data_IF_294438135894
#
_entry.id   IF_294438135894
#
_cell.length_a   1.000
_cell.length_b   1.000
_cell.length_c   1.000
_cell.angle_alpha   90.00
_cell.angle_beta   90.00
_cell.angle_gamma   90.00
#
_symmetry.space_group_name_H-M   'P 1'
#
loop_
_entity.id
_entity.type
_entity.pdbx_description
1 polymer ?
#
# COMPACT_ATOMS: atom_id res chain seq x y z
N UNK A 1 -15.20 8.12 -1.01
CA UNK A 1 -15.01 7.65 0.62
C UNK A 1 -14.09 8.51 0.77
N UNK A 2 -14.39 8.44 2.61
CA UNK A 2 -13.03 9.64 2.92
C UNK A 2 -11.61 9.09 2.97
N UNK A 3 -10.57 10.07 3.66
CA UNK A 3 -9.07 10.03 3.39
C UNK A 3 -8.90 8.68 4.47
N UNK A 4 -9.56 8.80 5.55
CA UNK A 4 -9.13 8.19 6.69
C UNK A 4 -9.64 6.81 6.82
N UNK A 5 -10.39 6.43 6.08
CA UNK A 5 -11.86 5.66 6.06
C UNK A 5 -10.83 4.61 4.77
N UNK A 6 -10.29 4.77 4.25
CA UNK A 6 -10.01 4.49 3.10
C UNK A 6 -8.80 3.93 3.62
N UNK A 7 -7.52 4.59 4.10
CA UNK A 7 -6.37 3.88 4.82
C UNK A 7 -6.60 2.56 5.35
N UNK A 8 -7.77 2.87 6.39
CA UNK A 8 -7.83 1.79 6.87
C UNK A 8 -8.62 0.46 5.83
N UNK A 9 -8.90 0.48 5.65
CA UNK A 9 -9.34 -0.33 4.12
C UNK A 9 -8.53 -1.20 3.46
N UNK A 10 -7.37 -0.04 3.20
CA UNK A 10 -6.46 -0.46 2.27
C UNK A 10 -5.20 -0.98 3.03
N UNK A 11 -4.83 -1.10 4.57
CA UNK A 11 -4.35 -1.81 5.20
C UNK A 11 -4.89 -3.10 6.04
N UNK A 12 -5.91 -3.13 5.83
CA UNK A 12 -6.92 -4.48 6.01
C UNK A 12 -6.67 -5.15 4.49
N UNK A 13 -6.48 -4.88 3.46
CA UNK A 13 -6.36 -5.32 1.94
C UNK A 13 -5.57 -5.64 2.11
N UNK A 14 -4.02 -4.93 1.97
CA UNK A 14 -2.82 -5.03 2.00
C UNK A 14 -2.65 -6.38 2.97
N UNK A 15 -3.06 -6.27 4.32
CA UNK A 15 -2.89 -7.32 5.33
C UNK A 15 -3.23 -8.75 5.01
N UNK A 16 -4.38 -8.82 4.17
CA UNK A 16 -5.18 -10.05 3.61
C UNK A 16 -4.56 -10.32 2.48
N UNK A 17 -3.33 -9.83 1.93
CA UNK A 17 -2.88 -10.42 0.33
C UNK A 17 -1.42 -10.79 1.08
N UNK A 18 -0.74 -11.87 0.07
CA UNK A 18 0.92 -12.25 0.57
C UNK A 18 1.43 -11.16 -0.01
N UNK A 19 0.92 -10.95 -1.62
CA UNK A 19 1.54 -10.10 -2.22
C UNK A 19 0.79 -9.31 -3.30
N UNK A 20 0.66 -8.35 -3.57
CA UNK A 20 -0.13 -7.17 -4.42
C UNK A 20 0.52 -6.30 -5.28
N UNK A 21 0.14 -5.90 -6.06
CA UNK A 21 0.68 -4.47 -7.10
C UNK A 21 -0.27 -3.58 -7.08
N UNK A 22 0.45 -2.43 -7.30
CA UNK A 22 -0.10 -0.89 -7.04
C UNK A 22 -1.62 -1.04 -8.30
N UNK A 23 -1.71 -1.32 -9.28
CA UNK A 23 -2.59 -1.23 -10.24
C UNK A 23 -3.96 -2.34 -9.29
N UNK A 24 -3.72 -3.61 -8.43
CA UNK A 24 -4.52 -3.72 -7.95
C UNK A 24 -5.12 -2.80 -6.91
N UNK A 25 -4.76 -1.55 -6.08
CA UNK A 25 -5.20 -0.70 -5.28
C UNK A 25 -5.83 -0.02 -5.90
N UNK A 26 -5.48 0.60 -7.14
CA UNK A 26 -5.75 1.37 -7.60
C UNK A 26 -7.42 1.32 -8.51
N UNK A 27 -7.31 -0.39 -9.10
CA UNK A 27 -8.69 -1.33 -9.54
C UNK A 27 -9.68 -1.74 -8.16
N UNK A 28 -9.38 -2.08 -7.49
CA UNK A 28 -9.88 -2.35 -6.13
C UNK A 28 -10.71 -1.03 -5.26
N UNK A 29 -9.70 0.24 -5.07
CA UNK A 29 -10.39 1.17 -4.37
C UNK A 29 -10.77 2.68 -5.28
N UNK A 30 -10.78 2.46 -6.84
CA UNK A 30 -11.35 3.04 -7.69
C UNK A 30 -10.54 4.41 -7.74
N UNK A 31 -9.36 4.46 -7.30
CA UNK A 31 -8.27 5.61 -6.78
C UNK A 31 -7.41 5.75 -8.37
N UNK A 32 -7.07 7.07 -8.55
CA UNK A 32 -5.75 7.33 -9.31
C UNK A 32 -4.15 7.11 -9.12
N UNK A 33 -3.33 6.73 -9.57
CA UNK A 33 -2.09 6.14 -9.34
C UNK A 33 -1.49 7.28 -8.30
N UNK A 34 -1.54 8.31 -8.13
CA UNK A 34 -1.05 9.34 -7.75
C UNK A 34 -1.64 9.26 -5.94
N UNK A 35 -2.88 9.14 -5.81
CA UNK A 35 -3.77 8.87 -4.62
C UNK A 35 -3.14 7.24 -4.12
N UNK A 36 -3.50 6.47 -4.83
CA UNK A 36 -2.68 5.12 -4.36
C UNK A 36 -1.10 4.79 -3.68
N UNK A 37 -0.19 5.84 -4.61
CA UNK A 37 1.44 6.34 -3.97
C UNK A 37 1.52 7.06 -2.93
N UNK A 38 0.34 7.99 -2.90
CA UNK A 38 0.35 8.81 -1.24
C UNK A 38 -0.39 7.93 -0.03
N UNK A 39 -1.34 7.27 -0.58
CA UNK A 39 -1.91 6.53 0.60
C UNK A 39 -1.06 5.48 1.12
N UNK A 40 0.10 4.76 0.11
CA UNK A 40 1.39 3.81 0.55
C UNK A 40 2.25 4.64 1.07
N UNK A 41 2.49 5.82 1.16
CA UNK A 41 3.21 6.71 1.74
C UNK A 41 2.50 6.93 3.16
N UNK A 42 1.17 7.05 3.42
CA UNK A 42 0.81 7.36 4.59
C UNK A 42 0.95 6.03 5.18
N UNK A 43 0.54 5.01 4.73
CA UNK A 43 0.48 3.94 5.71
C UNK A 43 2.04 3.18 6.28
N UNK A 44 2.96 3.74 5.09
CA UNK A 44 4.54 3.48 5.81
C UNK A 44 4.51 4.19 6.84
N UNK A 45 4.58 5.90 6.79
CA UNK A 45 4.42 6.31 8.24
C UNK A 45 3.70 5.64 9.16
N UNK A 46 2.84 5.04 8.90
CA UNK A 46 1.63 4.83 10.35
C UNK A 46 2.22 2.97 11.10
N UNK A 47 3.52 2.64 10.12
CA UNK A 47 4.05 1.38 10.29
C UNK A 47 3.60 0.18 9.72
N UNK A 48 3.16 -0.15 8.70
CA UNK A 48 2.63 -0.40 7.82
C UNK A 48 3.94 -1.18 6.80
N UNK A 49 4.84 -2.19 7.05
CA UNK A 49 6.00 -2.66 6.33
C UNK A 49 5.46 -2.81 5.08
N UNK A 50 5.61 -2.09 4.36
CA UNK A 50 5.28 -2.38 2.31
C UNK A 50 6.76 -2.70 2.34
N UNK A 51 6.99 -3.65 1.20
CA UNK A 51 8.22 -3.82 0.77
C UNK A 51 7.90 -3.72 -1.03
N UNK A 52 8.70 -2.81 -1.31
CA UNK A 52 8.58 -3.05 -3.03
C UNK A 52 9.58 -3.78 -3.23
N UNK A 53 9.72 -4.89 -4.25
CA UNK A 53 9.87 -5.71 -4.89
C UNK A 53 10.44 -5.01 -6.59
N UNK A 54 10.99 -3.65 -6.28
CA UNK A 54 11.68 -3.28 -7.17
C UNK A 54 13.14 -3.80 -6.96
N UNK A 55 13.83 -4.23 -8.14
CA UNK A 55 14.69 -4.77 -8.55
C UNK A 55 16.09 -4.53 -8.15
N UNK A 56 15.86 -3.92 -6.63
CA UNK A 56 17.03 -3.40 -6.11
C UNK A 56 16.62 -3.41 -4.21
N UNK A 57 17.05 -4.50 -4.01
CA UNK A 57 17.51 -5.34 -2.70
C UNK A 57 17.32 -4.34 -1.86
N UNK A 58 16.72 -3.94 -1.26
CA UNK A 58 16.57 -3.31 0.81
C UNK A 58 16.48 -4.10 1.65
N UNK A 59 17.44 -4.92 1.79
CA UNK A 59 17.87 -5.83 3.23
C UNK A 59 16.99 -5.10 4.56
N UNK A 60 16.47 -5.26 4.68
CA UNK A 60 16.83 -5.02 6.42
C UNK A 60 16.32 -6.79 7.23
N UNK A 61 17.54 -7.73 6.71
CA UNK A 61 17.94 -8.43 8.07
C UNK A 61 18.25 -8.05 9.15
N UNK A 62 17.40 -8.22 10.50
CA UNK A 62 18.28 -8.16 11.42
C UNK A 62 19.64 -8.53 11.53
#
# INVERSE_FOLDING_TARGET
MKKDERLIQEMIYINSKKNFNLNDLIGEFDISRSTALRDISSLEELGVPLYSEREVMVDITC
#
